data_IF_053355098663
#
_entry.id   IF_053355098663
#
_cell.length_a   1.000
_cell.length_b   1.000
_cell.length_c   1.000
_cell.angle_alpha   90.00
_cell.angle_beta   90.00
_cell.angle_gamma   90.00
#
_symmetry.space_group_name_H-M   'P 1'
#
loop_
_entity.id
_entity.type
_entity.pdbx_description
1 polymer ?
#
# COMPACT_ATOMS: atom_id res chain seq x y z
N UNK A 1 14.23 -2.18 -8.47
CA UNK A 1 13.68 -1.40 -9.89
C UNK A 1 12.65 -1.97 -10.57
N UNK A 2 11.61 -1.14 -10.50
CA UNK A 2 11.24 -0.11 -9.82
C UNK A 2 9.76 -0.07 -9.93
N UNK A 3 9.11 0.86 -9.00
CA UNK A 3 8.03 0.97 -8.53
C UNK A 3 7.79 2.11 -9.42
N UNK A 4 6.84 1.84 -10.51
CA UNK A 4 6.23 3.02 -11.18
C UNK A 4 4.71 3.09 -10.46
N UNK A 5 4.79 4.32 -9.49
CA UNK A 5 3.87 4.56 -8.69
C UNK A 5 3.37 5.93 -9.57
N UNK A 6 3.08 5.61 -10.88
CA UNK A 6 2.82 6.85 -11.46
C UNK A 6 1.62 7.85 -11.78
N UNK A 7 1.21 8.78 -10.88
CA UNK A 7 0.72 9.64 -10.94
C UNK A 7 0.72 10.89 -12.21
N UNK A 8 0.02 11.04 -13.05
CA UNK A 8 -0.67 11.97 -13.54
C UNK A 8 -1.28 11.99 -14.57
N UNK A 9 -2.74 12.00 -14.75
CA UNK A 9 -3.83 11.96 -15.75
C UNK A 9 -4.84 10.40 -15.96
N UNK A 10 -5.36 10.44 -14.96
CA UNK A 10 -6.90 9.62 -14.87
C UNK A 10 -8.06 9.72 -15.35
N UNK A 11 -8.09 10.64 -15.76
CA UNK A 11 -9.45 11.67 -16.01
C UNK A 11 -10.17 10.06 -17.45
N UNK A 12 -9.34 10.43 -18.57
CA UNK A 12 -9.56 8.91 -19.83
C UNK A 12 -9.96 7.56 -19.40
N UNK A 13 -9.19 7.25 -18.26
CA UNK A 13 -9.71 5.44 -18.43
C UNK A 13 -10.94 5.63 -17.14
N UNK A 14 -11.16 5.84 -16.51
CA UNK A 14 -12.88 6.61 -15.60
C UNK A 14 -13.79 6.34 -16.81
N UNK A 15 -14.25 6.80 -17.46
CA UNK A 15 -15.01 7.42 -18.81
C UNK A 15 -15.24 5.44 -19.24
N UNK A 16 -14.20 5.02 -19.67
CA UNK A 16 -14.35 4.08 -20.29
C UNK A 16 -15.36 2.37 -19.96
N UNK A 17 -15.33 2.47 -18.45
CA UNK A 17 -16.00 1.62 -17.85
C UNK A 17 -17.49 1.65 -17.47
N UNK A 18 -17.73 3.43 -17.57
CA UNK A 18 -19.16 3.67 -17.51
C UNK A 18 -19.79 3.54 -16.22
N UNK A 19 -19.26 2.78 -15.13
CA UNK A 19 -19.67 2.43 -13.85
C UNK A 19 -18.84 2.86 -12.78
N UNK A 20 -18.48 3.65 -12.23
CA UNK A 20 -18.02 3.81 -10.94
C UNK A 20 -18.16 5.16 -10.11
N UNK A 21 -18.81 4.85 -8.93
CA UNK A 21 -19.15 6.49 -7.99
C UNK A 21 -18.53 7.70 -8.64
N UNK A 22 -19.28 8.62 -8.54
CA UNK A 22 -18.72 10.02 -8.54
C UNK A 22 -17.55 9.94 -7.60
N UNK A 23 -17.33 9.40 -6.46
CA UNK A 23 -16.33 9.64 -5.58
C UNK A 23 -14.65 8.91 -6.39
N UNK A 24 -15.01 8.19 -7.38
CA UNK A 24 -13.71 7.70 -8.11
C UNK A 24 -13.39 8.64 -9.32
N UNK A 25 -13.84 10.17 -9.40
CA UNK A 25 -13.33 10.81 -9.95
C UNK A 25 -11.92 11.50 -9.61
N UNK A 26 -11.96 11.10 -8.17
CA UNK A 26 -10.45 11.48 -7.24
C UNK A 26 -9.81 9.70 -7.23
N UNK A 27 -9.38 9.28 -7.97
CA UNK A 27 -8.82 8.04 -8.16
C UNK A 27 -7.51 7.80 -8.54
N UNK A 28 -6.94 7.02 -8.19
CA UNK A 28 -5.44 6.80 -8.29
C UNK A 28 -5.47 5.05 -8.83
N UNK A 29 -4.54 5.20 -9.90
CA UNK A 29 -4.22 3.50 -10.19
C UNK A 29 -2.88 3.14 -9.71
N UNK A 30 -2.45 2.33 -8.93
CA UNK A 30 -1.27 1.33 -8.98
C UNK A 30 -0.94 0.52 -9.63
N UNK A 31 -0.51 0.18 -10.45
CA UNK A 31 0.09 -0.68 -11.64
C UNK A 31 1.18 -1.57 -11.29
N UNK A 32 1.31 -2.79 -11.92
CA UNK A 32 2.19 -3.77 -11.33
C UNK A 32 2.74 -5.02 -12.70
N UNK A 33 4.21 -4.73 -12.76
CA UNK A 33 4.46 -5.49 -14.05
C UNK A 33 4.43 -6.60 -13.26
N UNK A 34 4.08 -7.79 -14.78
CA UNK A 34 3.83 -9.36 -14.60
C UNK A 34 5.14 -9.72 -15.54
N UNK A 35 5.98 -10.26 -14.83
CA UNK A 35 6.70 -10.91 -15.03
C UNK A 35 7.28 -12.45 -14.92
N UNK A 36 5.81 -12.94 -15.43
CA UNK A 36 5.39 -14.49 -14.20
C UNK A 36 4.55 -14.33 -13.59
N UNK A 37 4.39 -15.98 -12.91
CA UNK A 37 4.29 -16.24 -11.85
C UNK A 37 5.19 -16.67 -10.57
N UNK A 38 5.93 -16.06 -10.01
CA UNK A 38 7.08 -16.64 -9.17
C UNK A 38 6.37 -17.34 -7.92
N UNK A 39 5.25 -17.27 -8.01
CA UNK A 39 4.63 -18.65 -6.58
C UNK A 39 4.79 -17.52 -5.67
N UNK A 40 4.75 -18.81 -3.88
CA UNK A 40 4.99 -18.23 -2.54
C UNK A 40 6.69 -18.38 -2.89
N UNK A 41 6.85 -17.73 -1.55
CA UNK A 41 8.31 -18.03 -0.51
C UNK A 41 8.55 -19.17 -0.24
N UNK A 42 10.12 -19.85 -0.15
CA UNK A 42 9.85 -21.31 0.44
C UNK A 42 9.37 -21.69 1.81
N UNK A 43 9.23 -20.48 2.94
CA UNK A 43 7.93 -20.53 3.89
C UNK A 43 6.61 -20.80 3.61
N UNK A 44 6.29 -20.74 2.33
CA UNK A 44 4.36 -20.76 1.84
C UNK A 44 3.66 -19.86 2.54
N UNK A 45 4.19 -18.86 2.87
CA UNK A 45 3.36 -17.81 3.67
C UNK A 45 3.11 -16.57 2.41
N UNK A 46 4.79 -16.20 1.96
CA UNK A 46 4.61 -14.65 1.46
C UNK A 46 4.43 -14.96 0.02
N UNK A 47 3.31 -14.59 -0.53
CA UNK A 47 2.88 -14.70 -2.00
C UNK A 47 4.02 -13.54 -2.72
N UNK A 48 4.95 -14.13 -3.80
CA UNK A 48 5.78 -13.06 -4.39
C UNK A 48 5.43 -12.33 -5.58
N UNK A 49 4.26 -12.53 -5.63
CA UNK A 49 3.74 -11.86 -6.99
C UNK A 49 2.83 -10.35 -6.33
N UNK A 50 4.08 -9.29 -6.30
CA UNK A 50 3.66 -8.23 -5.93
C UNK A 50 1.77 -7.42 -5.97
N UNK A 51 1.01 -7.65 -7.36
CA UNK A 51 -0.33 -7.52 -7.23
C UNK A 51 -0.99 -8.44 -6.07
N UNK A 52 -0.63 -9.55 -5.88
CA UNK A 52 -1.85 -9.96 -5.43
C UNK A 52 -1.64 -9.80 -3.58
N UNK A 53 -0.79 -9.94 -2.88
CA UNK A 53 -0.84 -9.37 -1.60
C UNK A 53 -1.09 -7.86 -1.10
N UNK A 54 -1.17 -6.65 -2.46
CA UNK A 54 -1.74 -5.65 -1.89
C UNK A 54 -3.33 -5.84 -2.55
N UNK A 55 -3.53 -6.22 -3.66
CA UNK A 55 -5.27 -6.35 -3.74
C UNK A 55 -5.85 -7.32 -2.78
N UNK A 56 -5.12 -8.44 -2.13
CA UNK A 56 -5.26 -8.85 -1.03
C UNK A 56 -5.87 -7.91 0.50
N UNK A 57 -4.88 -6.80 0.51
CA UNK A 57 -4.46 -6.05 1.78
C UNK A 57 -5.89 -4.96 1.97
N UNK A 58 -6.02 -4.34 0.46
CA UNK A 58 -6.69 -3.72 0.16
C UNK A 58 -8.32 -3.90 0.08
N UNK A 59 -8.85 -5.42 0.04
CA UNK A 59 -9.73 -6.03 -0.12
C UNK A 59 -10.22 -6.29 1.54
N UNK A 60 -8.95 -6.51 1.94
CA UNK A 60 -9.31 -6.66 3.93
C UNK A 60 -9.86 -5.67 4.36
N UNK A 61 -8.65 -4.47 3.86
CA UNK A 61 -8.62 -3.18 4.80
C UNK A 61 -10.44 -2.63 4.78
N UNK A 62 -10.44 -2.51 3.54
CA UNK A 62 -12.18 -2.50 3.15
C UNK A 62 -13.43 -3.38 3.80
N UNK A 63 -13.29 -4.28 3.85
CA UNK A 63 -14.01 -5.19 4.60
C UNK A 63 -14.35 -4.86 6.22
N UNK A 64 -13.12 -4.66 6.56
CA UNK A 64 -13.24 -4.68 8.09
C UNK A 64 -13.62 -2.69 8.51
N UNK A 65 -13.56 -1.80 7.47
CA UNK A 65 -13.74 -0.63 7.51
C UNK A 65 -13.00 0.46 7.83
N UNK A 66 -11.11 0.01 7.79
CA UNK A 66 -10.02 0.46 8.04
C UNK A 66 -9.49 1.96 7.11
N UNK A 67 -10.42 1.92 5.83
CA UNK A 67 -10.05 2.69 4.75
C UNK A 67 -11.04 3.74 5.19
N UNK A 68 -12.16 3.52 5.62
CA UNK A 68 -13.18 4.75 6.24
C UNK A 68 -12.71 5.30 7.68
N UNK A 69 -12.14 4.48 8.06
CA UNK A 69 -10.99 5.48 9.34
C UNK A 69 -10.13 6.10 9.19
N UNK A 70 -9.89 6.34 7.89
CA UNK A 70 -8.73 7.51 7.40
C UNK A 70 -7.10 6.72 7.64
N UNK A 71 -7.12 5.82 7.72
CA UNK A 71 -5.54 5.12 8.36
C UNK A 71 -4.97 4.39 7.22
N UNK A 72 -5.88 4.40 5.89
CA UNK A 72 -5.29 4.13 4.71
C UNK A 72 -5.42 4.92 3.60
N UNK A 73 -5.74 4.72 2.30
CA UNK A 73 -6.34 5.15 0.87
C UNK A 73 -7.79 4.47 1.19
N UNK A 74 -8.90 5.39 0.37
CA UNK A 74 -10.05 4.93 0.13
C UNK A 74 -9.66 3.42 -0.82
N UNK A 75 -10.82 2.84 -0.68
CA UNK A 75 -10.73 1.35 -1.90
C UNK A 75 -11.46 1.36 -2.75
N UNK A 76 -11.45 1.65 -4.07
CA UNK A 76 -12.83 1.86 -5.21
C UNK A 76 -12.50 0.62 -5.92
N UNK A 77 -11.22 -0.71 -5.95
CA UNK A 77 -11.80 -1.89 -6.46
C UNK A 77 -10.17 -2.45 -7.26
N UNK A 78 -9.75 -3.45 -8.24
CA UNK A 78 -8.69 -3.86 -8.50
C UNK A 78 -9.34 -3.99 -9.67
N UNK A 79 -7.92 -4.31 -10.99
CA UNK A 79 -8.37 -5.04 -12.34
C UNK A 79 -7.31 -6.16 -12.19
N UNK A 80 -7.65 -6.87 -12.77
CA UNK A 80 -6.57 -7.95 -13.39
C UNK A 80 -6.43 -8.13 -14.65
N UNK A 81 -5.03 -8.86 -15.37
CA UNK A 81 -4.58 -8.91 -16.19
C UNK A 81 -4.82 -7.61 -17.20
N UNK A 82 -4.78 -6.47 -17.24
CA UNK A 82 -5.11 -5.41 -18.12
C UNK A 82 -4.42 -5.20 -19.16
N UNK A 83 -4.98 -5.24 -20.37
CA UNK A 83 -3.83 -4.86 -22.12
C UNK A 83 -3.81 -3.86 -21.80
N UNK A 84 -2.92 -3.31 -21.75
CA UNK A 84 -1.57 -2.42 -22.11
C UNK A 84 -2.35 -1.71 -23.58
N UNK A 85 -2.42 -2.40 -24.41
CA UNK A 85 -3.01 -1.67 -25.79
C UNK A 85 -4.22 -1.02 -25.52
N UNK A 86 -5.18 -1.26 -25.05
CA UNK A 86 -6.40 -0.37 -24.47
C UNK A 86 -6.84 0.44 -23.87
N UNK A 87 -5.28 0.83 -23.41
CA UNK A 87 -4.76 2.51 -22.10
C UNK A 87 -3.66 3.03 -23.07
N UNK A 88 -3.25 3.19 -24.01
CA UNK A 88 -2.48 3.64 -24.84
C UNK A 88 -2.68 5.43 -24.83
N UNK A 89 -1.60 5.87 -24.66
CA UNK A 89 -0.10 5.94 -24.73
C UNK A 89 -0.01 5.51 -23.00
N UNK A 90 -0.90 5.46 -22.06
CA UNK A 90 -1.02 5.71 -20.50
C UNK A 90 -0.06 4.32 -20.21
N UNK A 91 0.06 3.31 -20.80
CA UNK A 91 0.33 1.94 -20.54
C UNK A 91 1.85 1.57 -20.97
N UNK A 92 2.29 2.53 -22.34
CA UNK A 92 3.31 2.31 -23.16
C UNK A 92 4.49 1.17 -22.01
N UNK A 93 4.44 1.70 -20.91
CA UNK A 93 5.59 0.99 -20.20
C UNK A 93 5.65 -0.66 -20.11
N UNK A 94 4.09 -1.10 -20.30
CA UNK A 94 3.70 -2.15 -20.23
C UNK A 94 3.47 -2.97 -21.22
N UNK A 95 3.86 -2.24 -22.52
CA UNK A 95 4.27 -3.71 -23.75
C UNK A 95 4.51 -4.92 -23.78
N UNK A 96 5.65 -4.38 -22.75
CA UNK A 96 7.02 -5.46 -23.45
C UNK A 96 7.26 -6.44 -22.14
N UNK A 97 6.31 -6.22 -21.01
CA UNK A 97 5.78 -7.46 -19.74
C UNK A 97 5.86 -8.50 -20.44
N UNK A 98 5.97 -9.68 -20.05
CA UNK A 98 5.77 -11.06 -19.92
C UNK A 98 3.94 -11.37 -19.80
N UNK A 99 4.02 -11.01 -19.31
CA UNK A 99 2.39 -10.97 -18.65
C UNK A 99 1.54 -9.61 -18.44
N UNK A 100 0.14 -9.08 -18.62
CA UNK A 100 -0.94 -8.46 -18.25
C UNK A 100 -0.53 -7.69 -17.04
N UNK A 101 -0.16 -6.64 -16.46
CA UNK A 101 -0.06 -5.86 -15.53
C UNK A 101 -1.39 -5.83 -15.09
N UNK A 102 -1.65 -5.93 -13.29
CA UNK A 102 -3.19 -5.68 -12.58
C UNK A 102 -2.35 -4.13 -11.96
N UNK A 103 -3.88 -3.80 -11.72
CA UNK A 103 -4.30 -2.75 -10.63
C UNK A 103 -4.92 -2.51 -9.83
N UNK A 104 -4.93 -1.63 -8.87
CA UNK A 104 -5.88 -1.24 -7.26
C UNK A 104 -6.09 -0.02 -7.86
N UNK A 105 -7.65 0.24 -7.45
CA UNK A 105 -7.93 1.97 -7.69
C UNK A 105 -8.51 2.24 -6.19
N UNK A 106 -7.48 3.36 -5.63
CA UNK A 106 -7.69 4.40 -4.38
C UNK A 106 -7.74 5.19 -4.65
N UNK A 107 -8.06 5.71 -3.41
CA UNK A 107 -8.05 7.47 -2.96
C UNK A 107 -6.61 8.70 -3.66
N UNK A 108 -7.54 9.35 -4.42
CA UNK A 108 -6.20 10.22 -4.74
C UNK A 108 -5.38 11.01 -3.50
N UNK A 109 -4.41 10.99 -3.43
CA UNK A 109 -3.44 11.98 -2.52
C UNK A 109 -2.73 12.99 -3.09
N UNK A 110 -3.24 14.23 -3.16
CA UNK A 110 -2.34 15.41 -4.03
C UNK A 110 -1.43 15.96 -3.06
N UNK A 111 -0.17 15.98 -3.79
CA UNK A 111 0.64 16.61 -2.73
C UNK A 111 1.54 15.62 -1.34
N UNK A 112 0.71 14.19 -1.06
CA UNK A 112 1.26 13.53 -0.12
C UNK A 112 2.68 13.39 -0.34
N UNK A 113 3.03 13.77 1.07
CA UNK A 113 4.91 12.98 1.12
C UNK A 113 4.90 11.82 2.43
N UNK A 114 6.12 11.13 1.77
CA UNK A 114 6.39 10.07 3.09
C UNK A 114 6.90 10.95 3.84
N UNK A 115 6.53 10.59 5.23
CA UNK A 115 7.26 10.78 6.60
C UNK A 115 8.83 10.62 6.93
N UNK A 116 9.36 11.40 6.95
CA UNK A 116 10.82 11.88 7.08
C UNK A 116 10.91 12.66 8.13
N UNK A 117 12.25 13.08 8.12
CA UNK A 117 12.47 14.28 9.56
C UNK A 117 11.85 15.37 9.42
N UNK A 118 11.68 15.80 8.17
CA UNK A 118 11.16 17.62 8.34
C UNK A 118 9.53 17.05 8.19
N UNK A 119 8.73 15.90 8.16
CA UNK A 119 7.91 15.84 7.93
C UNK A 119 6.96 15.48 9.45
N UNK A 120 7.98 15.26 10.49
CA UNK A 120 7.57 13.76 11.76
C UNK A 120 7.30 15.40 12.17
N UNK A 121 6.29 14.74 13.21
CA UNK A 121 5.39 15.11 14.63
C UNK A 121 5.23 14.45 15.33
N UNK A 122 5.44 14.63 16.35
CA UNK A 122 4.59 13.45 17.36
C UNK A 122 3.36 13.43 17.20
N UNK A 123 2.27 14.18 17.18
CA UNK A 123 0.93 14.02 16.45
C UNK A 123 0.88 13.25 15.23
N UNK A 124 1.54 12.96 14.59
CA UNK A 124 1.63 12.02 13.14
C UNK A 124 2.04 10.77 13.40
N UNK A 125 3.47 10.83 14.17
CA UNK A 125 3.55 9.69 14.88
C UNK A 125 2.13 8.90 15.56
N UNK A 126 1.63 9.30 16.46
CA UNK A 126 0.80 8.88 17.18
C UNK A 126 -0.61 8.38 15.96
N UNK A 127 -0.42 9.11 15.18
CA UNK A 127 -1.45 8.62 14.13
C UNK A 127 -0.88 7.21 13.10
N UNK A 128 0.09 7.74 13.16
CA UNK A 128 1.06 6.53 12.42
C UNK A 128 0.78 4.44 13.00
N UNK A 129 1.03 4.97 14.39
CA UNK A 129 1.12 3.82 15.37
C UNK A 129 -0.22 3.16 15.27
N UNK A 130 -1.75 4.24 15.13
CA UNK A 130 -2.95 3.67 15.90
C UNK A 130 -3.25 3.07 14.21
N UNK A 131 -2.78 4.06 12.98
CA UNK A 131 -3.20 3.24 11.62
C UNK A 131 -2.21 1.68 11.88
N UNK A 132 -0.95 1.26 11.98
CA UNK A 132 -0.52 0.34 12.12
C UNK A 132 -1.17 -1.39 13.16
N UNK A 133 -1.51 -0.48 13.96
CA UNK A 133 -2.42 -1.07 15.31
C UNK A 133 -3.80 -1.72 14.72
N UNK A 134 -4.35 -1.00 13.54
CA UNK A 134 -5.63 -0.95 13.07
C UNK A 134 -5.30 -2.09 11.63
N UNK A 135 -4.42 -1.94 11.18
CA UNK A 135 -3.99 -2.91 9.98
C UNK A 135 -3.98 -4.24 10.23
N UNK A 136 -2.97 -4.46 11.65
CA UNK A 136 -3.24 -5.59 12.32
C UNK A 136 -4.65 -6.30 12.82
N UNK A 137 -5.59 -5.59 13.69
CA UNK A 137 -6.92 -5.31 13.82
C UNK A 137 -7.78 -6.05 12.71
N UNK A 138 -7.10 -6.23 11.62
CA UNK A 138 -8.18 -6.66 10.16
C UNK A 138 -6.99 -7.69 9.59
N UNK A 139 -5.89 -8.25 10.19
CA UNK A 139 -5.65 -9.80 10.22
C UNK A 139 -4.54 -9.27 9.18
N UNK A 140 -4.24 -8.46 8.78
CA UNK A 140 -2.93 -7.87 8.01
C UNK A 140 -1.17 -8.14 8.78
N UNK A 141 -0.50 -8.12 8.04
CA UNK A 141 1.18 -7.92 8.96
C UNK A 141 1.77 -7.15 7.51
N UNK A 142 2.54 -5.91 7.40
CA UNK A 142 2.70 -5.34 6.63
C UNK A 142 3.67 -5.38 5.97
N UNK A 143 4.57 -6.27 6.66
CA UNK A 143 6.15 -6.76 6.29
C UNK A 143 7.06 -5.58 6.20
N UNK A 144 6.44 -4.49 5.44
CA UNK A 144 7.60 -3.30 5.38
C UNK A 144 6.81 -2.19 5.93
N UNK A 145 7.49 -1.93 7.17
CA UNK A 145 6.57 -0.78 7.85
C UNK A 145 7.51 0.36 8.20
N UNK A 146 8.32 0.68 6.89
CA UNK A 146 8.67 1.99 6.78
C UNK A 146 8.52 3.07 7.18
N UNK A 147 8.77 4.34 7.52
CA UNK A 147 8.47 5.57 7.29
C UNK A 147 8.56 6.26 6.11
N UNK A 148 9.20 5.44 4.74
CA UNK A 148 8.69 5.86 3.80
C UNK A 148 7.31 5.52 2.91
N UNK A 149 6.55 4.42 3.55
CA UNK A 149 5.22 3.78 3.11
C UNK A 149 4.22 4.35 4.16
N UNK A 150 4.66 6.07 5.02
CA UNK A 150 3.43 6.50 5.72
C UNK A 150 3.54 7.78 4.90
N UNK A 151 2.43 8.19 4.40
CA UNK A 151 1.99 9.11 3.68
C UNK A 151 1.61 10.68 4.66
N UNK A 152 1.75 11.92 4.25
CA UNK A 152 1.18 12.67 5.11
C UNK A 152 0.78 13.42 4.14
N UNK A 153 -0.54 13.77 4.37
CA UNK A 153 -1.75 14.61 2.79
C UNK A 153 -1.54 16.09 3.80
N UNK A 154 -0.84 17.34 3.48
CA UNK A 154 -0.78 18.50 3.75
C UNK A 154 -2.38 18.75 3.98
N UNK A 155 -2.65 19.70 4.63
CA UNK A 155 -3.95 20.61 4.32
C UNK A 155 -4.94 20.08 5.64
N UNK A 156 -4.97 18.42 5.31
CA UNK A 156 -5.50 17.67 6.44
C UNK A 156 -4.97 17.14 7.62
N UNK A 157 -3.63 17.20 7.56
CA UNK A 157 -3.15 16.36 8.58
C UNK A 157 -2.80 14.66 8.83
N UNK A 158 -4.00 14.17 8.03
CA UNK A 158 -4.12 12.98 7.53
C UNK A 158 -2.44 11.99 7.38
N UNK A 159 -2.24 11.06 7.62
CA UNK A 159 -1.60 10.14 7.95
C UNK A 159 -1.99 8.65 7.43
N UNK A 160 -1.44 8.02 5.97
CA UNK A 160 -1.75 7.04 5.84
C UNK A 160 -0.83 6.10 5.48
N UNK A 161 -0.74 4.67 5.61
CA UNK A 161 -0.31 3.47 5.32
C UNK A 161 -1.08 3.51 3.64
N UNK A 162 1.02 2.94 2.87
CA UNK A 162 0.42 2.05 1.75
C UNK A 162 1.48 1.70 1.37
N UNK A 163 1.74 0.80 0.30
CA UNK A 163 2.51 -0.23 0.04
C UNK A 163 2.46 -1.70 0.73
N UNK A 164 1.42 -2.61 0.39
CA UNK A 164 0.69 -3.71 0.61
C UNK A 164 1.51 -4.82 -0.06
N UNK A 165 2.32 -4.52 -0.63
CA UNK A 165 2.96 -5.33 -1.82
C UNK A 165 3.51 -6.66 -1.64
N UNK A 166 3.88 -6.39 -0.39
CA UNK A 166 4.69 -7.89 0.69
C UNK A 166 3.39 -8.04 1.66
N UNK A 167 2.61 -7.52 2.04
CA UNK A 167 2.10 -8.08 3.16
C UNK A 167 1.13 -9.34 3.22
N UNK A 168 1.25 -9.91 4.36
CA UNK A 168 0.97 -11.26 4.58
C UNK A 168 -0.89 -10.85 4.95
N UNK A 169 -1.42 -11.46 4.31
CA UNK A 169 -3.17 -11.13 4.64
C UNK A 169 -3.61 -12.57 5.24
N UNK A 170 -4.11 -12.68 6.33
CA UNK A 170 -4.41 -13.90 7.07
C UNK A 170 -5.96 -14.12 7.33
N UNK A 171 -6.48 -15.58 6.65
CA UNK A 171 -7.78 -15.14 6.51
C UNK A 171 -8.51 -15.16 7.45
N UNK A 172 -8.13 -15.07 8.76
CA UNK A 172 -8.76 -15.19 10.04
C UNK A 172 -7.92 -15.00 11.57
N UNK A 173 -8.22 -14.90 12.70
CA UNK A 173 -7.75 -15.20 13.90
C UNK A 173 -6.98 -16.57 13.88
N UNK A 174 -7.39 -17.91 13.32
CA UNK A 174 -7.13 -19.00 13.70
C UNK A 174 -5.44 -19.17 12.78
N UNK A 175 -5.24 -18.54 11.73
CA UNK A 175 -4.31 -18.49 11.23
C UNK A 175 -3.01 -17.75 11.73
N UNK A 176 -3.33 -17.00 13.01
CA UNK A 176 -2.25 -16.24 13.40
C UNK A 176 -1.84 -16.81 14.76
N UNK A 177 -0.72 -17.78 14.76
CA UNK A 177 0.06 -18.85 15.51
C UNK A 177 0.63 -18.10 16.72
N UNK A 178 1.71 -17.78 17.31
CA UNK A 178 2.61 -17.45 18.22
C UNK A 178 3.34 -16.73 17.71
N UNK A 179 4.29 -17.33 16.79
CA UNK A 179 5.25 -17.06 15.90
C UNK A 179 4.43 -15.58 14.96
N UNK A 180 3.44 -15.57 14.34
CA UNK A 180 3.01 -14.67 13.63
C UNK A 180 2.04 -13.70 14.52
N UNK A 181 1.92 -13.73 15.47
CA UNK A 181 1.54 -12.92 16.87
C UNK A 181 2.93 -11.83 17.06
N UNK A 182 3.98 -12.71 17.35
CA UNK A 182 5.06 -12.45 17.33
C UNK A 182 5.91 -11.24 16.47
N UNK A 183 5.93 -10.98 15.13
CA UNK A 183 5.75 -10.88 14.28
C UNK A 183 4.91 -9.51 14.35
N UNK A 184 3.75 -9.76 14.06
CA UNK A 184 2.70 -8.13 14.55
C UNK A 184 2.96 -7.41 15.63
N UNK A 185 3.64 -7.87 16.74
CA UNK A 185 4.49 -6.97 18.15
C UNK A 185 5.50 -6.46 17.54
N UNK A 186 6.16 -6.99 17.24
CA UNK A 186 7.29 -6.72 16.53
C UNK A 186 7.54 -5.43 14.97
N UNK A 187 6.50 -5.28 14.48
CA UNK A 187 6.29 -4.53 13.31
C UNK A 187 5.80 -3.40 14.28
N UNK A 188 5.22 -3.79 15.30
CA UNK A 188 4.55 -2.60 15.92
C UNK A 188 5.32 -1.63 16.88
N UNK A 189 6.15 -2.18 17.62
CA UNK A 189 7.40 -2.11 17.84
C UNK A 189 8.17 -1.16 17.42
N UNK A 190 8.65 -1.82 15.86
CA UNK A 190 9.64 -1.23 15.22
C UNK A 190 8.88 0.11 14.69
N UNK A 191 7.69 0.29 14.55
CA UNK A 191 6.77 1.71 14.23
C UNK A 191 6.89 3.08 15.43
N UNK A 192 6.48 1.95 16.50
CA UNK A 192 7.43 2.96 17.84
C UNK A 192 8.07 3.36 18.29
N UNK A 193 8.93 2.77 17.58
CA UNK A 193 10.60 3.30 17.84
C UNK A 193 11.20 4.12 16.88
N UNK A 194 10.70 4.37 15.90
CA UNK A 194 10.67 5.63 14.94
C UNK A 194 10.38 7.37 15.82
N UNK A 195 9.37 6.63 16.70
CA UNK A 195 9.30 7.96 17.80
C UNK A 195 9.66 8.37 18.48
N UNK A 196 10.79 7.21 19.13
CA UNK A 196 11.30 7.63 20.10
C UNK A 196 13.04 7.94 19.96
N UNK A 197 13.80 7.57 18.90
CA UNK A 197 15.08 7.85 18.70
C UNK A 197 15.01 8.93 17.45
N UNK A 198 15.62 9.79 18.43
CA UNK A 198 15.45 10.90 17.82
C UNK A 198 16.21 11.66 16.15
N UNK A 199 15.69 12.01 15.63
CA UNK A 199 15.67 12.10 13.95
C UNK A 199 16.59 12.39 13.15
N UNK A 200 17.78 12.61 13.65
CA UNK A 200 18.83 12.57 12.54
C UNK A 200 19.64 11.19 12.17
N UNK A 201 19.58 10.18 12.89
CA UNK A 201 20.74 8.99 12.73
C UNK A 201 20.23 8.09 11.86
N UNK A 202 18.76 7.58 11.69
CA UNK A 202 18.06 6.53 11.59
C UNK A 202 17.70 6.60 9.39
N UNK A 203 17.47 8.45 9.17
CA UNK A 203 17.73 8.45 7.92
C UNK A 203 18.82 8.55 6.64
N UNK A 204 19.85 8.19 7.19
CA UNK A 204 21.38 7.87 6.46
C UNK A 204 21.48 6.60 6.27
N UNK A 205 20.72 5.62 7.20
CA UNK A 205 21.59 4.55 6.96
C UNK A 205 20.68 3.56 6.62
N UNK A 206 19.50 3.56 5.90
CA UNK A 206 18.52 2.76 5.43
C UNK A 206 18.48 2.95 3.78
N UNK A 207 18.75 4.31 3.32
CA UNK A 207 18.43 4.66 1.96
C UNK A 207 19.38 4.32 0.62
N UNK A 208 20.01 2.91 1.58
CA UNK A 208 21.39 1.77 -0.03
C UNK A 208 20.66 0.76 0.65
N UNK A 209 19.80 0.45 0.65
CA UNK A 209 19.31 -1.36 0.29
C UNK A 209 18.78 -1.16 -0.66
#
# INVERSE_FOLDING_TARGET
MTFVKLLQGFRSILNISGRLPWEATRAESCKFHNTGDPGYASDRVRDLNRSRPEIRAYCRLKRFGICDGGYVPNFYGFMLEVDPANFAPHLSAFQHDSGHPSAILIGYLPHSTPMNCVTYSKERMDKAIKGIEHIHSAFIEHIDPYTKNILIVPGSERVLWIDFDVAITYPNSTFIGERERCWIKEETECVKGFGVKRAPFFFSEFQHV
#
